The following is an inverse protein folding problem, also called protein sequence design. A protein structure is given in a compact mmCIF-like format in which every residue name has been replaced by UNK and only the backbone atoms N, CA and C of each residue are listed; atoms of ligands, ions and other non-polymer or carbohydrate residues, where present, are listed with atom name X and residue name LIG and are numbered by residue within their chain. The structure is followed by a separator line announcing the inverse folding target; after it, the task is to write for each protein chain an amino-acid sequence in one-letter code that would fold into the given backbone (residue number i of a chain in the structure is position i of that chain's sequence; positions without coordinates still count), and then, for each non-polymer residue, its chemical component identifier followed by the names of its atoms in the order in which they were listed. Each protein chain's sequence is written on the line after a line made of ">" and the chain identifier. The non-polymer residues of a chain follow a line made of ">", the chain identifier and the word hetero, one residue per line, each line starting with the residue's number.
data_IF_733528375727
#
_entry.id   IF_733528375727
#
_cell.length_a   1.000
_cell.length_b   1.000
_cell.length_c   1.000
_cell.angle_alpha   90.00
_cell.angle_beta   90.00
_cell.angle_gamma   90.00
#
_symmetry.space_group_name_H-M   'P 1'
#
loop_
_entity.id
_entity.type
_entity.pdbx_description
1 polymer ?
#
# COMPACT_ATOMS: atom_id res chain seq x y z
N UNK A 1 -16.99 -3.85 -50.55
CA UNK A 1 -17.17 -4.60 -49.40
C UNK A 1 -16.33 -4.52 -47.91
N UNK A 2 -15.21 -3.85 -48.57
CA UNK A 2 -14.00 -4.75 -47.52
C UNK A 2 -14.36 -2.95 -46.60
N UNK A 3 -15.05 -2.19 -47.13
CA UNK A 3 -14.65 -0.92 -45.96
C UNK A 3 -15.84 -0.94 -44.82
N UNK A 4 -16.90 -1.97 -45.27
CA UNK A 4 -17.72 -2.56 -44.16
C UNK A 4 -16.88 -3.68 -42.88
N UNK A 5 -15.85 -4.51 -44.06
CA UNK A 5 -14.89 -4.84 -42.70
C UNK A 5 -13.86 -4.13 -41.63
N UNK A 6 -13.61 -3.44 -42.39
CA UNK A 6 -12.50 -2.40 -41.64
C UNK A 6 -13.64 -1.24 -40.26
N UNK A 7 -14.76 -0.89 -40.55
CA UNK A 7 -15.45 -0.34 -39.40
C UNK A 7 -15.75 -1.31 -38.42
N UNK A 8 -16.42 -2.97 -39.12
CA UNK A 8 -16.27 -3.58 -37.80
C UNK A 8 -15.10 -4.48 -36.74
N UNK A 9 -13.68 -4.21 -37.66
CA UNK A 9 -12.71 -4.69 -37.08
C UNK A 9 -12.25 -3.37 -35.78
N UNK A 10 -12.44 -2.03 -36.74
CA UNK A 10 -12.32 -1.10 -35.81
C UNK A 10 -12.85 -1.09 -34.44
N UNK A 11 -14.50 -1.13 -34.37
CA UNK A 11 -15.46 -1.19 -33.57
C UNK A 11 -15.23 -2.69 -32.09
N UNK A 12 -14.71 -3.70 -33.01
CA UNK A 12 -14.15 -4.98 -31.98
C UNK A 12 -12.87 -4.07 -31.66
N UNK A 13 -12.02 -3.44 -31.95
CA UNK A 13 -10.94 -3.55 -31.70
C UNK A 13 -11.02 -1.88 -30.16
N UNK A 14 -11.87 -1.64 -30.69
CA UNK A 14 -12.22 -0.58 -29.52
C UNK A 14 -12.75 -0.62 -28.60
N UNK A 15 -13.48 -1.86 -28.33
CA UNK A 15 -14.26 -2.80 -27.62
C UNK A 15 -13.34 -3.36 -26.36
N UNK A 16 -12.09 -4.39 -26.82
CA UNK A 16 -11.46 -4.75 -26.53
C UNK A 16 -10.22 -3.80 -25.91
N UNK A 17 -10.20 -2.64 -26.05
CA UNK A 17 -8.76 -1.96 -25.31
C UNK A 17 -9.84 -1.72 -24.15
N UNK A 18 -11.05 -1.06 -24.08
CA UNK A 18 -11.81 -0.45 -22.83
C UNK A 18 -12.07 -1.54 -21.71
N UNK A 19 -11.80 -2.93 -22.01
CA UNK A 19 -11.82 -3.73 -21.17
C UNK A 19 -10.61 -4.29 -20.29
N UNK A 20 -9.73 -2.97 -20.52
CA UNK A 20 -8.09 -3.72 -19.20
C UNK A 20 -8.16 -2.75 -18.27
N UNK A 21 -9.25 -1.64 -17.77
CA UNK A 21 -9.41 -1.12 -16.57
C UNK A 21 -9.70 -1.42 -15.51
N UNK A 22 -10.20 -2.75 -15.56
CA UNK A 22 -10.81 -3.48 -13.79
C UNK A 22 -9.96 -4.33 -13.22
N UNK A 23 -8.84 -4.22 -13.10
CA UNK A 23 -8.24 -5.39 -11.94
C UNK A 23 -7.27 -4.63 -10.93
N UNK A 24 -7.37 -3.70 -9.96
CA UNK A 24 -6.58 -3.38 -8.95
C UNK A 24 -7.63 -2.92 -7.85
N UNK A 25 -8.54 -3.61 -7.17
CA UNK A 25 -9.10 -3.13 -6.07
C UNK A 25 -8.85 -4.30 -5.24
N UNK A 26 -7.51 -4.48 -4.40
CA UNK A 26 -7.35 -4.98 -3.59
C UNK A 26 -6.43 -3.97 -2.66
N UNK A 27 -6.79 -4.43 -1.02
CA UNK A 27 -5.87 -3.69 -0.10
C UNK A 27 -5.81 -1.85 -0.05
N UNK A 28 -6.17 -1.03 -1.13
CA UNK A 28 -5.78 0.47 -0.74
C UNK A 28 -6.33 1.29 0.28
N UNK A 29 -7.56 0.12 0.72
CA UNK A 29 -8.22 1.07 2.10
C UNK A 29 -7.77 0.94 3.37
N UNK A 30 -7.52 0.09 3.73
CA UNK A 30 -6.70 -0.18 4.77
C UNK A 30 -5.33 0.27 5.20
N UNK A 31 -4.66 0.80 4.19
CA UNK A 31 -3.59 1.67 4.30
C UNK A 31 -3.93 2.84 4.18
N UNK A 32 -4.71 3.54 3.67
CA UNK A 32 -5.24 4.90 3.65
C UNK A 32 -4.74 5.44 4.84
N UNK A 33 -6.05 4.98 5.82
CA UNK A 33 -6.61 5.26 7.20
C UNK A 33 -5.11 5.04 8.31
N UNK A 34 -4.55 4.02 8.10
CA UNK A 34 -3.37 3.93 9.03
C UNK A 34 -2.28 4.70 8.48
N UNK A 35 -1.90 5.19 7.34
CA UNK A 35 -0.90 5.98 6.71
C UNK A 35 -1.26 7.80 7.00
N UNK A 36 -3.07 7.91 7.13
CA UNK A 36 -3.28 8.57 7.41
C UNK A 36 -2.94 9.28 8.94
N UNK A 37 -3.34 8.47 10.10
CA UNK A 37 -3.21 8.42 11.54
C UNK A 37 -2.03 8.37 11.62
N UNK A 38 -0.70 7.94 10.66
CA UNK A 38 0.34 8.19 11.42
C UNK A 38 1.44 9.46 11.08
N UNK A 39 0.66 9.60 9.78
CA UNK A 39 1.50 11.00 9.15
C UNK A 39 0.52 12.26 10.03
N UNK A 40 -0.52 11.92 9.77
CA UNK A 40 -1.38 13.34 10.71
C UNK A 40 -2.97 12.58 11.38
N UNK A 41 -2.51 12.55 12.83
CA UNK A 41 -3.53 11.78 13.66
C UNK A 41 -3.82 12.95 14.38
N UNK A 42 -5.56 12.62 14.64
CA UNK A 42 -6.43 13.43 15.22
C UNK A 42 -5.93 13.65 16.54
N UNK A 43 -6.74 14.22 17.65
CA UNK A 43 -6.17 14.38 18.83
C UNK A 43 -6.40 13.87 19.83
N UNK A 44 -7.66 13.08 18.99
CA UNK A 44 -7.95 12.03 20.33
C UNK A 44 -7.17 10.69 19.66
N UNK A 45 -6.41 10.29 18.86
CA UNK A 45 -5.39 9.70 18.39
C UNK A 45 -3.84 10.03 19.33
N UNK A 46 -3.63 11.21 19.47
CA UNK A 46 -2.55 11.27 20.15
C UNK A 46 -2.77 11.40 22.00
N UNK A 47 -4.30 11.62 22.17
CA UNK A 47 -4.80 11.02 23.57
C UNK A 47 -4.40 10.16 24.15
N UNK A 48 -4.77 9.27 23.18
CA UNK A 48 -4.75 7.69 22.96
C UNK A 48 -3.39 7.42 23.43
N UNK A 49 -2.80 7.89 22.51
CA UNK A 49 -1.18 7.42 22.69
C UNK A 49 -0.63 7.87 23.65
N UNK A 50 -1.13 8.99 24.48
CA UNK A 50 -0.51 9.81 25.62
C UNK A 50 -1.06 8.90 27.11
N UNK A 51 -1.81 8.21 26.83
CA UNK A 51 -2.84 6.86 27.72
C UNK A 51 -1.86 6.11 27.65
N UNK A 52 -0.70 5.42 26.81
CA UNK A 52 -0.21 4.39 26.81
C UNK A 52 -0.42 3.46 25.91
N UNK A 53 -1.95 3.75 24.93
CA UNK A 53 -2.09 2.59 23.79
C UNK A 53 -1.13 2.70 22.89
N UNK A 54 -0.80 1.28 22.64
CA UNK A 54 0.06 1.37 21.52
C UNK A 54 -0.67 0.97 20.46
N UNK A 55 0.05 1.97 18.86
CA UNK A 55 -0.67 1.97 17.71
C UNK A 55 -0.19 0.90 16.98
N UNK A 56 -0.94 -0.40 16.21
CA UNK A 56 -0.27 -1.26 15.28
C UNK A 56 -1.05 -0.68 14.23
N UNK A 57 0.58 -0.83 13.34
CA UNK A 57 0.62 -0.57 11.56
C UNK A 57 1.01 -1.85 11.49
N UNK A 58 -0.12 -2.34 10.40
CA UNK A 58 0.49 -3.28 9.65
C UNK A 58 0.22 -3.17 7.87
N UNK A 59 1.48 -3.84 7.00
CA UNK A 59 1.70 -3.64 5.91
C UNK A 59 2.10 -2.35 5.31
N UNK A 60 2.95 -1.69 6.20
CA UNK A 60 3.53 -0.56 5.57
C UNK A 60 4.91 -1.14 4.89
N UNK A 61 5.21 -0.14 4.01
CA UNK A 61 6.58 -0.05 3.59
C UNK A 61 7.67 0.60 3.90
N UNK A 62 8.72 0.08 4.40
CA UNK A 62 10.21 0.12 4.89
C UNK A 62 10.26 1.67 4.92
N UNK A 63 9.98 2.40 3.86
CA UNK A 63 9.87 4.08 3.38
C UNK A 63 8.97 4.60 4.05
N UNK A 64 7.74 4.14 4.52
CA UNK A 64 6.41 4.97 5.10
C UNK A 64 6.93 4.82 6.87
N UNK A 65 7.64 3.46 7.05
CA UNK A 65 7.89 3.52 8.18
C UNK A 65 9.13 4.53 8.80
N UNK A 66 10.24 4.51 7.69
CA UNK A 66 11.25 5.57 7.90
C UNK A 66 10.83 6.59 7.66
N UNK A 67 9.88 7.16 6.95
CA UNK A 67 9.54 8.40 7.14
C UNK A 67 8.48 8.93 8.41
N UNK A 68 7.82 8.01 9.06
CA UNK A 68 7.44 7.92 10.16
C UNK A 68 7.99 8.44 11.25
N UNK A 69 9.53 7.55 11.79
CA UNK A 69 10.67 7.52 12.53
C UNK A 69 11.39 9.22 12.38
N UNK A 70 11.39 9.30 11.26
CA UNK A 70 12.09 10.64 11.22
C UNK A 70 11.53 11.98 11.55
N UNK A 71 9.69 11.85 10.78
CA UNK A 71 9.21 13.15 11.13
C UNK A 71 8.04 12.81 12.50
N UNK A 72 7.95 12.09 13.52
CA UNK A 72 7.22 11.38 14.38
C UNK A 72 7.96 10.78 15.77
N UNK A 73 9.20 10.87 15.37
CA UNK A 73 9.95 10.26 16.34
C UNK A 73 9.54 10.42 18.01
N UNK A 74 9.55 11.40 18.11
CA UNK A 74 8.77 11.58 19.50
C UNK A 74 7.40 10.59 20.16
N UNK A 75 6.59 10.06 18.83
CA UNK A 75 5.52 9.25 18.98
C UNK A 75 5.71 7.77 18.59
N UNK A 76 7.11 7.53 18.37
CA UNK A 76 7.54 5.81 18.00
C UNK A 76 7.23 5.16 19.26
N UNK A 77 7.30 5.79 19.99
CA UNK A 77 7.47 5.06 21.48
C UNK A 77 5.83 4.41 21.42
N UNK A 78 4.87 4.58 21.11
CA UNK A 78 3.86 4.39 21.06
C UNK A 78 3.39 3.39 19.63
N UNK A 79 3.90 3.09 19.22
CA UNK A 79 3.80 2.88 17.27
C UNK A 79 4.43 0.90 18.12
N UNK A 80 3.96 -0.08 17.03
CA UNK A 80 4.25 -0.84 16.36
C UNK A 80 3.60 -1.02 15.00
N UNK A 81 4.75 -1.55 14.53
CA UNK A 81 4.98 -1.67 12.57
C UNK A 81 5.10 -3.42 12.49
N UNK A 82 4.13 -3.61 11.96
CA UNK A 82 4.30 -5.30 11.48
C UNK A 82 4.38 -5.38 10.30
N UNK A 83 4.38 -6.51 9.56
CA UNK A 83 4.50 -6.88 8.06
C UNK A 83 5.25 -6.11 7.27
N UNK A 84 5.95 -5.22 7.52
CA UNK A 84 6.83 -3.84 7.05
C UNK A 84 7.21 -4.88 5.86
N UNK A 85 6.80 -3.99 4.80
CA UNK A 85 6.60 -4.35 3.11
C UNK A 85 8.41 -3.64 2.96
N UNK A 86 9.36 -4.89 2.23
CA UNK A 86 10.51 -4.27 1.58
C UNK A 86 10.11 -3.31 0.18
N UNK A 87 11.16 -2.52 -0.04
CA UNK A 87 10.35 -1.66 -1.36
C UNK A 87 12.66 -2.41 -2.17
N UNK A 88 12.22 -1.71 -3.32
CA UNK A 88 13.53 -1.48 -4.10
C UNK A 88 13.99 -0.13 -3.73
N UNK A 89 14.75 0.51 -5.00
CA UNK A 89 15.58 1.63 -5.11
C UNK A 89 14.80 2.46 -5.34
N UNK A 90 13.70 2.13 -6.41
CA UNK A 90 12.64 3.18 -6.69
C UNK A 90 11.83 3.84 -5.87
N UNK A 91 10.99 2.24 -5.04
CA UNK A 91 10.70 2.50 -3.85
C UNK A 91 9.13 1.63 -4.34
N UNK A 92 9.37 1.07 -5.05
CA UNK A 92 8.17 -0.16 -5.44
C UNK A 92 8.20 -1.53 -4.37
N UNK A 93 7.07 -2.09 -4.11
CA UNK A 93 6.90 -3.03 -3.33
C UNK A 93 7.56 -4.47 -4.05
N UNK A 94 8.74 -5.13 -3.10
CA UNK A 94 8.83 -6.42 -3.78
C UNK A 94 8.09 -7.58 -3.30
N UNK A 95 8.30 -8.50 -4.33
CA UNK A 95 7.32 -9.56 -4.62
C UNK A 95 8.18 -10.60 -4.80
N UNK A 96 8.04 -11.84 -4.08
CA UNK A 96 8.23 -13.10 -4.31
C UNK A 96 7.76 -13.75 -5.34
N UNK A 97 9.09 -14.35 -6.60
CA UNK A 97 8.88 -14.15 -7.87
C UNK A 97 8.38 -15.98 -8.11
N UNK A 98 8.16 -16.60 -7.09
CA UNK A 98 7.48 -17.93 -6.86
C UNK A 98 6.13 -17.67 -6.41
N UNK A 99 5.78 -16.89 -5.01
CA UNK A 99 4.45 -17.31 -4.87
C UNK A 99 3.42 -15.36 -4.83
N UNK A 100 4.02 -14.63 -5.99
CA UNK A 100 3.81 -13.11 -5.85
C UNK A 100 3.18 -12.35 -4.73
N UNK A 101 3.73 -12.87 -3.58
CA UNK A 101 3.43 -12.28 -2.27
C UNK A 101 4.16 -11.55 -2.21
N UNK A 102 4.34 -10.56 -1.14
CA UNK A 102 4.85 -9.39 -0.88
C UNK A 102 5.87 -9.59 -0.01
N UNK A 103 7.20 -9.35 -0.46
CA UNK A 103 8.39 -9.68 0.56
C UNK A 103 8.47 -8.72 2.00
N UNK A 104 8.03 -9.39 3.07
CA UNK A 104 8.16 -8.37 4.11
C UNK A 104 9.66 -8.78 4.88
N UNK A 105 10.03 -7.77 6.32
CA UNK A 105 11.07 -7.66 6.99
C UNK A 105 10.56 -8.79 7.68
N UNK A 106 11.99 -10.06 7.96
CA UNK A 106 11.52 -11.09 8.89
C UNK A 106 11.87 -10.76 10.48
N UNK A 107 10.45 -10.78 10.74
CA UNK A 107 10.18 -10.50 12.36
C UNK A 107 10.42 -10.98 13.50
N UNK A 108 11.44 -12.21 13.49
CA UNK A 108 12.35 -13.04 13.66
C UNK A 108 11.24 -14.19 14.41
N UNK A 109 10.15 -14.62 13.27
CA UNK A 109 9.37 -15.49 14.19
C UNK A 109 8.76 -16.40 12.91
N UNK A 110 10.05 -17.58 13.09
CA UNK A 110 10.04 -19.04 11.81
C UNK A 110 9.08 -19.88 12.71
#
# INVERSE_FOLDING_TARGET
>A
MEKRYYYLICSIAILLYACQIQAAIGDSYSEDWQQRRLLHPTPGDLSREQAGHIMIYDGLTDRQVAAAMDRHFNRIQSMMFTGIVVTDVEGAPKTDPDTGDYITENDGCD
#
